data_IF_787161405055
#
_entry.id   IF_787161405055
#
_cell.length_a   1.000
_cell.length_b   1.000
_cell.length_c   1.000
_cell.angle_alpha   90.00
_cell.angle_beta   90.00
_cell.angle_gamma   90.00
#
_symmetry.space_group_name_H-M   'P 1'
#
loop_
_entity.id
_entity.type
_entity.pdbx_description
1 polymer ?
#
# COMPACT_ATOMS: atom_id res chain seq x y z
N UNK A 1 -23.82 -3.43 -9.50
CA UNK A 1 -22.21 -3.11 -9.94
C UNK A 1 -21.63 -4.84 -10.19
N UNK A 2 -20.93 -4.72 -10.98
CA UNK A 2 -20.14 -5.78 -10.85
C UNK A 2 -18.66 -5.93 -10.34
N UNK A 3 -18.28 -7.09 -9.20
CA UNK A 3 -17.13 -7.74 -9.30
C UNK A 3 -15.54 -7.45 -9.95
N UNK A 4 -16.15 -8.13 -11.08
CA UNK A 4 -15.21 -7.81 -12.23
C UNK A 4 -15.12 -6.33 -12.94
N UNK A 5 -16.06 -5.71 -12.89
CA UNK A 5 -15.83 -4.06 -12.62
C UNK A 5 -14.60 -3.24 -11.42
N UNK A 6 -15.19 -3.58 -11.07
CA UNK A 6 -14.22 -3.38 -9.34
C UNK A 6 -12.73 -3.63 -9.76
N UNK A 7 -12.50 -5.31 -9.78
CA UNK A 7 -11.15 -5.50 -9.97
C UNK A 7 -10.53 -5.00 -11.49
N UNK A 8 -10.75 -4.62 -12.37
CA UNK A 8 -10.53 -3.84 -13.54
C UNK A 8 -10.19 -2.41 -13.06
N UNK A 9 -11.26 -1.88 -12.24
CA UNK A 9 -10.77 -0.43 -11.77
C UNK A 9 -9.55 -0.58 -10.85
N UNK A 10 -9.68 -0.85 -10.27
CA UNK A 10 -8.34 -1.35 -8.84
C UNK A 10 -7.50 -1.37 -9.66
N UNK A 11 -6.97 -2.65 -10.83
CA UNK A 11 -5.77 -2.98 -11.32
C UNK A 11 -5.43 -1.64 -11.66
N UNK A 12 -6.54 -0.97 -12.50
CA UNK A 12 -6.05 0.54 -13.31
C UNK A 12 -5.09 1.21 -12.30
N UNK A 13 -6.23 1.19 -10.91
CA UNK A 13 -5.86 2.80 -9.94
C UNK A 13 -4.14 2.30 -9.96
N UNK A 14 -3.37 1.47 -9.64
CA UNK A 14 -2.37 0.69 -9.16
C UNK A 14 -1.55 0.70 -10.24
N UNK A 15 -1.92 0.93 -11.37
CA UNK A 15 -1.08 1.21 -12.81
C UNK A 15 -0.11 0.36 -13.33
N UNK A 16 -1.25 -1.06 -12.84
CA UNK A 16 -0.81 -2.39 -12.74
C UNK A 16 -1.28 -2.68 -15.27
N UNK A 17 -2.23 -2.33 -15.27
CA UNK A 17 -2.93 -2.14 -16.21
C UNK A 17 -3.28 -0.90 -17.37
N UNK A 18 -2.56 -0.99 -18.27
CA UNK A 18 -3.49 0.09 -19.27
C UNK A 18 -4.46 0.53 -19.78
N UNK A 19 -5.02 1.53 -20.02
CA UNK A 19 -6.17 2.06 -20.48
C UNK A 19 -5.75 2.18 -22.05
N UNK A 20 -7.09 1.62 -22.98
CA UNK A 20 -7.33 2.03 -24.53
C UNK A 20 -8.55 2.55 -24.75
N UNK A 21 -8.13 3.99 -25.48
CA UNK A 21 -9.58 4.41 -26.12
C UNK A 21 -10.65 3.69 -26.88
N UNK A 22 -11.90 3.58 -26.55
CA UNK A 22 -12.77 3.23 -26.98
C UNK A 22 -12.81 3.54 -28.57
N UNK A 23 -12.31 2.95 -29.60
CA UNK A 23 -12.92 3.99 -31.12
C UNK A 23 -14.40 4.32 -30.79
N UNK A 24 -14.84 5.70 -32.04
CA UNK A 24 -15.88 6.13 -32.40
C UNK A 24 -17.16 5.24 -32.87
N UNK A 25 -17.11 4.10 -33.39
CA UNK A 25 -17.96 3.37 -33.13
C UNK A 25 -18.38 1.99 -32.05
N UNK A 26 -17.19 1.89 -31.60
CA UNK A 26 -17.75 1.75 -29.74
C UNK A 26 -18.31 2.48 -29.53
N UNK A 27 -17.58 3.57 -29.01
CA UNK A 27 -18.11 5.56 -28.12
C UNK A 27 -19.87 5.13 -28.37
N UNK A 28 -19.93 5.48 -29.42
CA UNK A 28 -21.43 5.42 -29.95
C UNK A 28 -22.89 4.47 -29.32
N UNK A 29 -22.44 3.32 -29.23
CA UNK A 29 -22.72 1.80 -29.68
C UNK A 29 -22.69 1.78 -27.77
N UNK A 30 -21.83 2.09 -26.63
CA UNK A 30 -21.82 2.38 -25.49
C UNK A 30 -22.32 3.57 -25.32
N UNK A 31 -22.79 5.00 -25.85
CA UNK A 31 -23.35 5.71 -25.42
C UNK A 31 -25.12 5.73 -25.06
N UNK A 32 -25.61 4.70 -25.97
CA UNK A 32 -27.00 4.66 -25.89
C UNK A 32 -27.30 2.94 -24.87
N UNK A 33 -26.06 2.51 -24.19
CA UNK A 33 -26.23 1.49 -23.39
C UNK A 33 -26.23 2.29 -21.57
N UNK A 34 -27.35 1.62 -20.90
CA UNK A 34 -27.09 1.91 -19.16
C UNK A 34 -25.81 1.21 -18.53
N UNK A 35 -25.47 2.14 -18.00
CA UNK A 35 -24.34 1.91 -16.74
C UNK A 35 -24.28 0.29 -16.18
N UNK A 36 -25.50 -0.53 -16.48
CA UNK A 36 -25.48 -2.04 -16.06
C UNK A 36 -24.93 -2.82 -17.04
N UNK A 37 -25.24 -2.34 -18.82
CA UNK A 37 -24.94 -3.58 -19.79
C UNK A 37 -23.94 -3.19 -20.19
N UNK A 38 -23.06 -2.27 -20.27
CA UNK A 38 -21.59 -1.88 -20.30
C UNK A 38 -20.96 -2.97 -20.27
N UNK A 39 -19.68 -3.48 -20.83
CA UNK A 39 -18.62 -4.77 -20.39
C UNK A 39 -17.92 -4.42 -18.81
N UNK A 40 -18.03 -5.47 -18.40
CA UNK A 40 -17.25 -4.93 -17.31
C UNK A 40 -15.21 -4.88 -17.42
N UNK A 41 -14.79 -4.84 -18.20
CA UNK A 41 -13.71 -3.64 -18.56
C UNK A 41 -13.93 -2.56 -19.45
N UNK A 42 -15.04 -2.07 -19.62
CA UNK A 42 -15.15 -0.37 -20.09
C UNK A 42 -16.00 0.73 -19.03
N UNK A 43 -15.62 1.44 -19.05
CA UNK A 43 -15.84 2.48 -17.98
C UNK A 43 -16.20 3.97 -18.43
N UNK A 44 -17.35 4.97 -18.58
CA UNK A 44 -17.34 6.04 -18.73
C UNK A 44 -15.99 6.99 -18.46
N UNK A 45 -15.33 7.77 -19.05
CA UNK A 45 -14.52 9.09 -18.53
C UNK A 45 -15.56 9.95 -17.89
N UNK A 46 -15.29 10.13 -16.67
CA UNK A 46 -15.68 11.39 -15.84
C UNK A 46 -15.65 12.63 -16.54
N UNK A 47 -16.80 13.09 -16.45
CA UNK A 47 -16.69 14.34 -17.04
C UNK A 47 -16.49 15.07 -18.38
N UNK A 48 -16.38 14.00 -19.40
CA UNK A 48 -16.79 14.11 -21.19
C UNK A 48 -17.26 14.05 -21.94
N UNK A 49 -17.60 15.23 -22.37
CA UNK A 49 -19.49 15.61 -23.21
C UNK A 49 -18.71 16.10 -24.86
N UNK A 50 -18.76 15.42 -25.52
CA UNK A 50 -19.67 13.78 -25.80
C UNK A 50 -19.20 12.56 -24.71
N UNK A 51 -19.72 11.53 -24.10
CA UNK A 51 -19.65 11.13 -23.63
C UNK A 51 -18.35 9.71 -24.29
N UNK A 52 -16.81 9.57 -23.38
CA UNK A 52 -16.26 8.91 -24.10
C UNK A 52 -16.26 7.99 -22.94
N UNK A 53 -15.57 6.54 -24.12
CA UNK A 53 -15.03 5.72 -23.06
C UNK A 53 -13.99 4.81 -23.32
N UNK A 54 -13.69 4.31 -21.79
CA UNK A 54 -12.17 3.86 -22.12
C UNK A 54 -12.20 2.19 -21.59
N UNK A 55 -11.62 1.49 -22.30
CA UNK A 55 -11.47 0.37 -21.89
C UNK A 55 -10.10 -0.25 -21.38
N UNK A 56 -10.39 -0.57 -19.92
CA UNK A 56 -9.21 -1.44 -19.69
C UNK A 56 -8.75 -3.05 -20.49
N UNK A 57 -7.18 -2.52 -20.87
CA UNK A 57 -6.63 -3.45 -21.77
C UNK A 57 -5.80 -4.45 -20.98
N UNK A 58 -5.76 -5.88 -20.79
CA UNK A 58 -5.06 -6.22 -20.19
C UNK A 58 -4.11 -7.06 -20.53
N UNK A 59 -3.05 -6.37 -22.11
CA UNK A 59 -1.96 -5.93 -22.86
C UNK A 59 -1.06 -7.63 -22.88
N UNK A 60 -2.76 -8.10 -23.47
CA UNK A 60 -1.99 -9.97 -23.68
C UNK A 60 -1.93 -10.85 -22.79
N UNK A 61 -2.05 -10.68 -21.24
CA UNK A 61 -2.30 -11.31 -20.21
C UNK A 61 -3.76 -12.04 -20.57
N UNK A 62 -3.70 -13.59 -19.87
CA UNK A 62 -4.86 -13.70 -19.96
C UNK A 62 -5.17 -13.21 -18.58
N UNK A 63 -6.94 -14.12 -17.91
CA UNK A 63 -7.65 -14.13 -16.90
C UNK A 63 -6.60 -14.63 -15.53
N UNK A 64 -5.89 -15.37 -15.45
CA UNK A 64 -5.35 -15.91 -14.46
C UNK A 64 -4.07 -15.36 -14.26
N UNK A 65 -3.42 -14.80 -15.65
CA UNK A 65 -1.89 -14.53 -15.75
C UNK A 65 -1.71 -13.14 -14.49
N UNK A 66 -3.15 -12.70 -15.36
CA UNK A 66 -3.84 -10.87 -14.35
C UNK A 66 -4.24 -10.78 -12.60
N UNK A 67 -4.26 -12.69 -12.53
CA UNK A 67 -5.02 -12.00 -11.32
C UNK A 67 -3.78 -12.45 -10.53
N UNK A 68 -2.60 -13.78 -10.73
CA UNK A 68 -1.34 -13.92 -10.53
C UNK A 68 -0.09 -12.89 -10.39
N UNK A 69 -0.59 -11.84 -11.09
CA UNK A 69 0.43 -10.72 -11.74
C UNK A 69 -0.48 -10.19 -9.89
N UNK A 70 -1.45 -9.20 -10.12
CA UNK A 70 -2.12 -8.51 -9.10
C UNK A 70 -2.13 -9.38 -7.62
N UNK A 71 -1.90 -10.49 -7.55
CA UNK A 71 -1.37 -11.03 -6.62
C UNK A 71 -0.01 -10.75 -6.32
N UNK A 72 0.71 -10.82 -6.77
CA UNK A 72 2.45 -11.07 -6.92
C UNK A 72 2.47 -9.62 -6.25
N UNK A 73 1.74 -8.62 -6.91
CA UNK A 73 2.32 -7.38 -6.57
C UNK A 73 1.89 -7.04 -5.28
N UNK A 74 1.04 -7.26 -4.93
CA UNK A 74 0.07 -7.41 -3.26
C UNK A 74 1.15 -7.87 -2.21
N UNK A 75 1.60 -9.31 -2.77
CA UNK A 75 2.47 -9.83 -1.96
C UNK A 75 3.66 -9.05 -1.31
N UNK A 76 4.38 -8.53 -2.67
CA UNK A 76 5.49 -7.68 -2.90
C UNK A 76 5.39 -6.76 -1.48
N UNK A 77 4.90 -5.46 -2.09
CA UNK A 77 4.11 -4.83 -0.47
C UNK A 77 4.02 -5.29 0.46
N UNK A 78 3.24 -6.19 0.69
CA UNK A 78 3.42 -7.09 2.04
C UNK A 78 4.69 -7.59 2.64
N UNK A 79 5.53 -7.93 1.61
CA UNK A 79 6.77 -8.46 2.34
C UNK A 79 7.64 -6.61 2.59
N UNK A 80 7.30 -5.60 2.12
CA UNK A 80 7.93 -5.05 2.35
C UNK A 80 7.21 -4.47 3.69
N UNK A 81 6.19 -4.15 3.93
CA UNK A 81 5.99 -3.60 5.36
C UNK A 81 6.22 -4.95 5.92
N UNK A 82 6.57 -5.95 6.06
CA UNK A 82 7.00 -6.66 7.09
C UNK A 82 8.68 -6.41 7.57
N UNK A 83 9.48 -6.23 6.26
CA UNK A 83 10.68 -5.21 6.63
C UNK A 83 10.66 -4.47 7.33
N UNK A 84 9.97 -3.54 7.27
CA UNK A 84 9.77 -2.00 7.79
C UNK A 84 9.69 -2.20 9.78
N UNK A 85 8.26 -3.38 9.81
CA UNK A 85 8.06 -3.87 10.89
C UNK A 85 9.30 -4.60 12.05
N UNK A 86 9.96 -5.49 11.28
CA UNK A 86 10.79 -6.36 11.47
C UNK A 86 12.41 -5.13 11.77
N UNK A 87 12.65 -4.17 11.10
CA UNK A 87 13.37 -3.09 11.35
C UNK A 87 13.01 -1.80 12.21
N UNK A 88 11.86 -1.45 12.76
CA UNK A 88 11.25 -0.65 13.93
C UNK A 88 11.54 -1.82 15.11
N UNK A 89 10.84 -2.90 15.16
CA UNK A 89 11.35 -3.58 16.15
C UNK A 89 12.52 -3.96 16.96
N UNK A 90 13.47 -4.25 15.95
CA UNK A 90 15.35 -4.40 15.77
C UNK A 90 15.81 -2.90 16.80
N UNK A 91 15.17 -1.45 16.34
CA UNK A 91 15.55 -0.54 16.66
C UNK A 91 15.13 -0.32 17.83
N UNK A 92 13.69 -0.44 18.43
CA UNK A 92 13.37 -0.60 19.18
C UNK A 92 13.96 -0.97 20.75
N UNK A 93 14.31 -2.53 20.44
CA UNK A 93 15.20 -3.32 21.44
C UNK A 93 16.81 -2.49 21.53
N UNK A 94 17.28 -2.17 20.73
CA UNK A 94 18.46 -1.54 20.74
C UNK A 94 18.45 -0.58 21.46
N UNK A 95 17.45 0.36 21.32
CA UNK A 95 16.74 1.83 22.01
C UNK A 95 16.52 1.38 23.15
N UNK A 96 16.12 0.17 23.93
CA UNK A 96 15.72 -0.20 24.97
C UNK A 96 17.13 -0.59 25.81
N UNK A 97 18.04 -1.69 24.91
CA UNK A 97 19.30 -1.83 25.79
C UNK A 97 20.03 -0.97 25.98
N UNK A 98 20.15 0.16 25.05
CA UNK A 98 21.07 1.28 25.38
C UNK A 98 20.77 2.21 26.57
N UNK A 99 19.52 2.53 26.58
CA UNK A 99 18.54 3.49 27.93
C UNK A 99 18.72 2.37 29.17
N UNK A 100 19.06 1.32 29.12
CA UNK A 100 18.79 0.13 30.16
C UNK A 100 20.60 0.51 30.96
N UNK A 101 21.29 -0.09 29.98
CA UNK A 101 22.73 0.03 30.29
C UNK A 101 22.87 1.90 30.61
N UNK A 102 22.64 2.98 30.23
CA UNK A 102 22.92 4.29 31.01
C UNK A 102 22.18 4.27 32.21
N UNK A 103 21.14 3.59 32.29
CA UNK A 103 20.60 3.84 33.85
C UNK A 103 20.95 3.19 34.55
N UNK A 104 21.71 2.01 34.20
CA UNK A 104 22.86 1.72 35.27
C UNK A 104 24.03 2.20 35.32
N UNK A 105 24.80 2.62 34.62
CA UNK A 105 25.49 3.48 34.65
C UNK A 105 25.25 4.71 35.59
N UNK A 106 23.87 5.55 35.56
CA UNK A 106 23.96 7.06 36.25
C UNK A 106 23.62 6.57 37.84
N UNK A 107 22.95 5.32 37.55
CA UNK A 107 22.27 4.55 39.54
C UNK A 107 23.74 4.24 40.19
N UNK A 108 24.53 3.26 39.70
CA UNK A 108 25.96 3.46 40.12
C UNK A 108 26.97 4.33 40.36
N UNK A 109 26.88 5.51 39.23
CA UNK A 109 27.46 6.99 40.05
C UNK A 109 26.85 7.45 40.89
N UNK A 110 25.49 7.71 40.68
CA UNK A 110 24.69 8.21 41.89
C UNK A 110 25.26 7.60 43.68
N UNK A 111 24.73 6.17 43.65
CA UNK A 111 25.34 5.41 44.56
C UNK A 111 26.51 5.45 44.93
N UNK A 112 27.85 5.61 44.56
CA UNK A 112 29.29 6.27 44.72
C UNK A 112 29.44 7.59 45.50
N UNK A 113 28.48 8.47 44.85
CA UNK A 113 28.00 9.81 45.17
C UNK A 113 27.83 9.99 46.49
N UNK A 114 26.73 9.17 47.03
CA UNK A 114 26.06 9.13 48.44
C UNK A 114 27.09 8.34 49.17
N UNK A 115 27.81 7.56 48.73
CA UNK A 115 28.05 6.66 49.89
C UNK A 115 29.70 7.51 49.73
N UNK A 116 29.95 8.77 49.54
CA UNK A 116 31.57 9.23 49.69
C UNK A 116 30.82 10.78 50.92
N UNK A 117 29.50 10.65 50.99
CA UNK A 117 28.95 11.89 51.73
C UNK A 117 29.93 11.14 53.61
N UNK A 118 30.68 12.06 54.14
CA UNK A 118 30.35 11.44 55.01
C UNK A 118 29.69 12.53 56.40
N UNK A 119 29.45 11.42 57.04
CA UNK A 119 27.91 11.78 58.43
C UNK A 119 28.35 12.77 58.99
N UNK A 120 27.43 14.04 58.02
CA UNK A 120 27.19 15.09 59.35
C UNK A 120 26.36 14.86 60.20
N UNK A 121 27.28 14.75 61.99
CA UNK A 121 26.76 14.72 62.84
C UNK A 121 28.19 13.76 63.58
N UNK A 122 28.53 14.37 64.27
CA UNK A 122 29.68 13.68 65.09
C UNK A 122 29.43 14.54 66.81
#
# INVERSE_FOLDING_TARGET
MSIKKNFYRALYKDKLIPISHCTDEENQKFANMTKKELPDNVDAVPNNTPKVFMRYSKGGLSDEELKLFALEKINSNLKTVKGCIIFFVVLAIISAVLTAFGLVQVSSALHSAFSNVPPLFG
#
